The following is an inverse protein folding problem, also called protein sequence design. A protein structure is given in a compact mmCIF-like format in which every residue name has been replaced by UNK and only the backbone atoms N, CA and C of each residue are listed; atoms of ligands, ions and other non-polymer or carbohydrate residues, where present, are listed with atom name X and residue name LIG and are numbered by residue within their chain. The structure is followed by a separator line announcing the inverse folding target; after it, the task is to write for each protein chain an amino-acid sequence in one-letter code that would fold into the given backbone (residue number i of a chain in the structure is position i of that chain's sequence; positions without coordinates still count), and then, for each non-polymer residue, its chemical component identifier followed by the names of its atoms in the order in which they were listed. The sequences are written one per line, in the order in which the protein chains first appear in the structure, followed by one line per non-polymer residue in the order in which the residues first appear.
data_IF_425632493347
#
_entry.id   IF_425632493347
#
_cell.length_a   1.000
_cell.length_b   1.000
_cell.length_c   1.000
_cell.angle_alpha   90.00
_cell.angle_beta   90.00
_cell.angle_gamma   90.00
#
_symmetry.space_group_name_H-M   'P 1'
#
loop_
_entity.id
_entity.type
_entity.pdbx_description
1 polymer ?
#
# COMPACT_ATOMS: atom_id res chain seq x y z
N UNK A 1 3.42 17.85 2.78
CA UNK A 1 2.26 17.55 1.49
C UNK A 1 1.46 16.52 1.59
N UNK A 2 0.20 16.44 2.15
CA UNK A 2 -1.18 15.54 1.91
C UNK A 2 -1.36 14.83 0.60
N UNK A 3 -1.15 13.68 0.18
CA UNK A 3 -1.35 13.25 -1.07
C UNK A 3 -3.14 12.85 -0.77
N UNK A 4 -3.84 13.62 -1.48
CA UNK A 4 -5.53 13.57 -1.49
C UNK A 4 -5.84 12.57 -2.11
N UNK A 5 -6.00 11.27 -1.76
CA UNK A 5 -6.92 10.42 -2.40
C UNK A 5 -8.20 10.19 -2.81
N UNK A 6 -8.48 11.22 -2.22
CA UNK A 6 -10.11 11.57 -2.48
C UNK A 6 -10.08 11.67 -4.82
N UNK A 7 -9.22 12.53 -4.75
CA UNK A 7 -8.99 12.75 -6.07
C UNK A 7 -8.44 11.91 -6.81
N UNK A 8 -7.71 10.77 -6.38
CA UNK A 8 -7.80 9.26 -7.43
C UNK A 8 -8.60 9.00 -7.64
N UNK A 9 -9.87 8.73 -7.14
CA UNK A 9 -10.88 8.05 -7.36
C UNK A 9 -11.52 8.14 -8.98
N UNK A 10 -11.86 9.39 -9.61
CA UNK A 10 -12.41 9.29 -10.82
C UNK A 10 -11.49 8.71 -11.56
N UNK A 11 -10.27 8.10 -11.50
CA UNK A 11 -9.26 7.88 -12.63
C UNK A 11 -9.85 5.66 -12.41
N UNK A 12 -10.98 5.63 -12.59
CA UNK A 12 -11.20 4.47 -12.90
C UNK A 12 -11.43 3.84 -14.34
N UNK A 13 -10.48 4.05 -14.80
CA UNK A 13 -10.22 4.17 -16.63
C UNK A 13 -9.61 4.67 -17.49
N UNK A 14 -8.63 4.78 -18.03
CA UNK A 14 -7.69 5.81 -18.62
C UNK A 14 -8.42 6.22 -20.32
N UNK A 15 -8.66 7.43 -20.35
CA UNK A 15 -8.56 8.02 -21.78
C UNK A 15 -7.15 7.94 -22.60
N UNK A 16 -6.57 8.76 -21.92
CA UNK A 16 -5.33 8.71 -22.48
C UNK A 16 -4.18 7.77 -21.81
N UNK A 17 -3.25 7.54 -22.92
CA UNK A 17 -2.11 7.02 -22.22
C UNK A 17 -0.85 7.66 -22.92
N UNK A 18 0.40 7.78 -21.84
CA UNK A 18 1.39 8.49 -21.84
C UNK A 18 2.86 7.49 -22.45
N UNK A 19 3.43 7.67 -23.14
CA UNK A 19 4.62 6.90 -23.17
C UNK A 19 5.56 7.45 -22.37
N UNK A 20 6.34 6.85 -21.66
CA UNK A 20 7.74 7.08 -20.89
C UNK A 20 8.79 7.47 -21.67
N UNK A 21 9.57 8.24 -21.06
CA UNK A 21 10.03 9.07 -22.65
C UNK A 21 11.34 8.47 -22.22
N UNK A 22 12.05 7.77 -21.12
CA UNK A 22 13.20 6.70 -21.44
C UNK A 22 13.15 5.44 -21.87
N UNK A 23 11.68 5.12 -21.80
CA UNK A 23 11.56 3.78 -22.03
C UNK A 23 10.27 3.68 -22.94
N UNK A 24 10.32 4.12 -24.73
CA UNK A 24 8.57 4.12 -24.80
C UNK A 24 7.69 2.64 -24.97
N UNK A 25 8.54 1.46 -24.63
CA UNK A 25 7.32 0.58 -24.37
C UNK A 25 6.72 0.47 -23.26
N UNK A 26 7.18 1.36 -22.48
CA UNK A 26 6.84 1.58 -21.16
C UNK A 26 5.39 2.98 -21.19
N UNK A 27 4.03 2.64 -21.24
CA UNK A 27 2.88 3.36 -21.21
C UNK A 27 2.47 3.35 -19.59
N UNK A 28 1.57 4.58 -19.25
CA UNK A 28 0.97 4.87 -18.05
C UNK A 28 -0.15 5.43 -18.08
N UNK A 29 -0.91 5.31 -16.98
CA UNK A 29 -2.66 6.10 -17.80
C UNK A 29 -2.36 7.43 -16.77
N UNK A 30 -3.87 8.43 -17.44
CA UNK A 30 -3.68 9.71 -16.77
C UNK A 30 -3.44 9.67 -15.32
N UNK A 31 -4.28 8.57 -14.74
CA UNK A 31 -4.09 8.65 -13.08
C UNK A 31 -2.92 8.43 -12.51
N UNK A 32 -1.91 7.37 -13.31
CA UNK A 32 -0.35 7.71 -13.06
C UNK A 32 0.47 8.39 -13.00
N UNK A 33 0.05 9.62 -14.29
CA UNK A 33 0.49 10.05 -14.32
C UNK A 33 0.66 11.80 -13.46
N UNK A 34 -1.23 12.03 -12.90
CA UNK A 34 -1.51 12.59 -11.84
C UNK A 34 -0.91 12.08 -10.72
N UNK A 35 -0.36 11.28 -9.93
CA UNK A 35 0.04 10.67 -8.93
C UNK A 35 1.48 11.08 -9.12
N UNK A 36 2.14 10.79 -10.05
CA UNK A 36 3.59 11.71 -10.17
C UNK A 36 3.87 13.17 -10.25
N UNK A 37 2.70 13.36 -10.73
CA UNK A 37 2.77 15.17 -10.81
C UNK A 37 2.47 15.88 -9.27
N UNK A 38 1.09 15.14 -8.48
CA UNK A 38 1.30 15.46 -7.31
C UNK A 38 1.84 15.54 -6.11
N UNK A 39 2.88 14.00 -6.04
CA UNK A 39 3.74 13.46 -5.19
C UNK A 39 4.93 13.78 -5.86
N UNK A 40 5.48 14.51 -6.67
CA UNK A 40 6.69 14.45 -7.47
C UNK A 40 7.36 13.18 -7.49
N UNK A 41 6.55 11.94 -7.79
CA UNK A 41 7.26 11.19 -7.49
C UNK A 41 7.69 10.24 -9.38
N UNK A 42 7.88 10.85 -10.16
CA UNK A 42 8.06 10.68 -11.38
C UNK A 42 9.46 9.38 -11.33
N UNK A 43 10.17 9.30 -10.90
CA UNK A 43 11.37 8.65 -10.17
C UNK A 43 10.71 7.06 -9.90
N UNK A 44 9.29 6.87 -9.15
CA UNK A 44 9.13 5.70 -8.95
C UNK A 44 8.09 5.05 -10.41
N UNK A 45 7.92 6.07 -11.45
CA UNK A 45 7.45 5.74 -12.91
C UNK A 45 8.60 5.35 -13.35
N UNK A 46 10.11 5.92 -13.49
CA UNK A 46 10.99 5.51 -14.05
C UNK A 46 11.58 4.38 -13.78
N UNK A 47 12.06 4.57 -12.51
CA UNK A 47 11.86 2.89 -11.76
C UNK A 47 11.42 1.79 -12.14
N UNK A 48 10.03 1.80 -12.35
CA UNK A 48 9.18 0.67 -12.85
C UNK A 48 9.32 0.56 -14.26
N UNK A 49 9.83 1.39 -14.78
CA UNK A 49 10.00 1.09 -16.30
C UNK A 49 11.41 0.83 -16.56
N UNK A 50 12.23 1.12 -15.43
CA UNK A 50 13.83 0.36 -15.97
C UNK A 50 14.02 -0.80 -15.12
N UNK A 51 12.78 -1.11 -14.29
CA UNK A 51 12.68 -3.01 -13.78
C UNK A 51 12.10 -3.51 -15.30
N UNK A 52 11.18 -3.19 -15.64
CA UNK A 52 10.81 -3.85 -16.82
C UNK A 52 11.81 -4.52 -18.03
N UNK A 53 13.08 -3.51 -18.62
CA UNK A 53 14.42 -3.63 -18.90
C UNK A 53 15.08 -4.82 -18.35
N UNK A 54 15.79 -4.33 -17.37
CA UNK A 54 16.40 -4.89 -16.30
C UNK A 54 16.56 -6.38 -15.61
N UNK A 55 15.43 -5.97 -14.92
CA UNK A 55 15.02 -7.43 -14.48
C UNK A 55 14.58 -8.28 -14.96
N UNK A 56 14.91 -9.64 -15.22
CA UNK A 56 14.13 -10.78 -15.85
C UNK A 56 12.97 -10.98 -15.15
N UNK A 57 13.25 -11.11 -13.86
CA UNK A 57 12.06 -11.63 -13.01
C UNK A 57 10.67 -11.33 -12.95
N UNK A 58 11.21 -9.52 -13.37
CA UNK A 58 9.73 -8.77 -13.49
C UNK A 58 9.47 -8.73 -14.56
N UNK A 59 9.81 -8.99 -15.40
CA UNK A 59 10.01 -8.81 -16.75
C UNK A 59 8.87 -10.32 -17.72
N UNK A 60 9.07 -11.40 -16.52
CA UNK A 60 8.72 -12.79 -16.56
C UNK A 60 6.93 -12.56 -16.61
N UNK A 61 6.79 -11.69 -15.57
CA UNK A 61 5.02 -11.82 -15.41
C UNK A 61 4.57 -10.85 -15.91
N UNK A 62 3.25 -11.17 -16.15
CA UNK A 62 2.58 -10.72 -17.43
C UNK A 62 1.71 -9.93 -15.80
N UNK A 63 1.52 -10.26 -14.92
CA UNK A 63 0.59 -9.34 -13.96
C UNK A 63 1.73 -9.13 -12.95
N UNK A 64 1.53 -7.85 -12.82
CA UNK A 64 2.97 -6.95 -11.70
C UNK A 64 2.13 -6.46 -10.76
N UNK A 65 2.16 -6.43 -9.02
CA UNK A 65 1.85 -5.53 -8.10
C UNK A 65 2.96 -4.51 -7.72
N UNK A 66 2.89 -3.83 -7.89
CA UNK A 66 4.00 -2.72 -7.29
C UNK A 66 3.43 -2.20 -6.22
N UNK A 67 4.14 -2.85 -4.39
CA UNK A 67 3.41 -1.74 -3.61
C UNK A 67 5.01 -1.03 -3.08
N UNK A 68 4.95 0.40 -2.91
CA UNK A 68 5.18 1.16 -1.88
C UNK A 68 5.05 1.26 -0.59
N UNK A 69 5.70 0.88 -0.08
CA UNK A 69 5.35 0.87 1.45
C UNK A 69 6.24 2.34 1.69
N UNK A 70 5.86 3.38 2.46
CA UNK A 70 6.72 4.67 3.34
C UNK A 70 6.77 4.48 4.64
N UNK A 71 7.78 4.80 5.62
CA UNK A 71 7.40 4.76 6.76
C UNK A 71 8.80 6.03 7.31
N UNK A 72 8.35 7.04 7.79
CA UNK A 72 9.92 7.31 8.75
C UNK A 72 10.78 7.90 6.96
N UNK A 73 10.20 8.14 6.62
CA UNK A 73 11.05 8.88 4.87
C UNK A 73 11.88 7.95 4.41
N UNK A 74 11.22 6.70 4.98
CA UNK A 74 12.03 5.48 4.63
C UNK A 74 11.15 4.60 3.43
N UNK A 75 11.68 3.79 1.94
CA UNK A 75 10.48 3.61 1.12
C UNK A 75 10.81 1.61 1.36
N UNK A 76 10.16 0.95 0.88
CA UNK A 76 10.35 -0.22 0.72
C UNK A 76 9.56 -0.73 -0.85
N UNK A 77 10.21 -1.04 -1.44
CA UNK A 77 9.21 -1.26 -3.31
C UNK A 77 9.14 -2.81 -3.27
N UNK A 78 8.11 -3.28 -3.68
CA UNK A 78 7.98 -4.80 -3.84
C UNK A 78 7.32 -4.75 -5.49
N UNK A 79 7.86 -5.93 -5.50
CA UNK A 79 6.90 -6.36 -6.84
C UNK A 79 6.68 -7.50 -6.89
N UNK A 80 5.30 -7.78 -6.93
CA UNK A 80 4.71 -8.87 -6.95
C UNK A 80 4.04 -9.47 -7.96
N UNK A 81 3.76 -11.15 -8.58
CA UNK A 81 3.14 -11.76 -9.52
C UNK A 81 1.68 -11.66 -9.29
N UNK A 82 1.36 -11.14 -8.19
CA UNK A 82 -0.52 -11.30 -8.47
C UNK A 82 -0.91 -12.58 -7.52
N UNK A 83 0.02 -13.26 -7.63
CA UNK A 83 -0.34 -14.43 -6.23
C UNK A 83 0.70 -14.50 -5.37
N UNK A 84 0.77 -13.16 -4.41
CA UNK A 84 1.36 -12.95 -3.50
C UNK A 84 2.89 -13.52 -3.25
N UNK A 85 3.84 -13.94 -4.59
CA UNK A 85 4.56 -13.80 -4.47
C UNK A 85 5.97 -12.53 -4.76
N UNK A 86 6.43 -12.39 -3.50
CA UNK A 86 7.24 -10.94 -4.32
C UNK A 86 8.68 -11.21 -5.68
N UNK A 87 8.44 -10.99 -6.82
CA UNK A 87 9.49 -11.07 -7.90
C UNK A 87 10.74 -10.13 -7.27
N UNK A 88 10.39 -8.84 -6.87
CA UNK A 88 11.88 -8.15 -6.92
C UNK A 88 11.47 -6.94 -5.62
N UNK A 89 12.56 -7.05 -4.88
CA UNK A 89 12.39 -5.52 -3.07
C UNK A 89 13.08 -4.75 -3.82
N UNK A 90 12.80 -3.61 -3.30
CA UNK A 90 14.17 -2.67 -3.36
C UNK A 90 13.80 -1.48 -2.26
N UNK A 91 15.03 -1.22 -1.71
CA UNK A 91 15.08 -0.85 -0.33
C UNK A 91 15.29 0.88 -0.96
N UNK A 92 14.56 1.54 0.07
CA UNK A 92 14.73 3.18 -0.41
C UNK A 92 15.02 3.75 0.59
N UNK A 93 16.39 4.49 0.78
CA UNK A 93 16.65 5.12 2.22
C UNK A 93 16.17 6.15 2.25
N UNK A 94 15.84 6.87 1.27
CA UNK A 94 14.89 8.17 1.89
C UNK A 94 14.04 8.35 0.69
N UNK A 95 12.80 8.90 0.79
CA UNK A 95 12.18 9.21 -0.49
C UNK A 95 10.63 10.10 0.32
N UNK A 96 10.66 11.18 -0.55
CA UNK A 96 9.47 12.29 -0.03
C UNK A 96 8.16 11.64 -0.31
N UNK A 97 7.89 10.58 -0.60
CA UNK A 97 6.72 10.07 -0.89
C UNK A 97 6.26 9.97 -0.01
N UNK A 98 4.51 10.66 0.69
CA UNK A 98 3.97 10.53 1.83
C UNK A 98 3.43 9.56 1.93
N UNK A 99 3.58 8.85 3.31
CA UNK A 99 2.86 7.95 4.18
C UNK A 99 1.26 7.77 3.88
N UNK A 100 1.00 6.16 3.58
CA UNK A 100 1.86 4.86 3.56
C UNK A 100 2.58 4.49 2.46
N UNK A 101 2.20 4.87 1.44
CA UNK A 101 2.94 4.62 0.31
C UNK A 101 1.42 4.64 -0.80
N UNK A 102 1.75 3.74 -1.75
CA UNK A 102 0.92 3.55 -2.91
C UNK A 102 1.06 2.14 -3.19
N UNK A 103 -0.15 1.55 -4.11
CA UNK A 103 -0.21 0.68 -4.57
C UNK A 103 -0.44 0.66 -6.49
N UNK A 104 0.57 -0.15 -6.94
CA UNK A 104 0.37 0.30 -8.78
C UNK A 104 0.43 -1.10 -8.80
N UNK A 105 -0.96 -1.40 -9.93
CA UNK A 105 -0.77 -2.49 -10.79
C UNK A 105 -0.25 -2.33 -12.43
N UNK A 106 0.47 -3.48 -12.81
CA UNK A 106 0.96 -3.32 -13.97
C UNK A 106 0.76 -4.47 -14.99
N UNK A 107 -0.13 -4.31 -16.50
CA UNK A 107 -0.28 -5.96 -16.74
C UNK A 107 -0.38 -5.83 -18.35
N UNK A 108 0.19 -6.71 -18.79
CA UNK A 108 1.07 -7.06 -20.00
C UNK A 108 2.22 -6.10 -20.55
N UNK A 109 2.90 -6.43 -21.07
CA UNK A 109 3.96 -5.58 -21.64
C UNK A 109 3.64 -4.27 -22.23
N UNK A 110 2.40 -4.04 -22.61
CA UNK A 110 1.82 -2.79 -22.46
C UNK A 110 1.03 -2.13 -21.03
N UNK A 111 2.36 -1.47 -20.38
CA UNK A 111 2.65 -1.10 -18.74
C UNK A 111 1.35 0.02 -18.73
N UNK A 112 0.27 -0.72 -17.95
CA UNK A 112 -0.90 -0.10 -17.84
C UNK A 112 -0.68 0.15 -16.26
N UNK A 113 -0.92 1.04 -15.93
CA UNK A 113 -0.52 1.44 -14.62
C UNK A 113 -2.19 1.94 -13.64
N UNK A 114 -2.24 0.97 -13.40
CA UNK A 114 -3.65 0.94 -12.84
C UNK A 114 -3.80 1.41 -11.01
N UNK A 115 -3.88 2.50 -10.35
CA UNK A 115 -3.79 2.74 -9.07
C UNK A 115 -4.73 2.22 -7.78
N UNK A 116 -4.23 1.46 -6.91
CA UNK A 116 -4.83 1.13 -6.02
C UNK A 116 -4.85 2.26 -4.64
N UNK A 117 -5.38 2.88 -4.15
CA UNK A 117 -5.57 3.40 -2.68
C UNK A 117 -4.96 2.48 -1.47
N UNK A 118 -4.16 2.46 -0.67
CA UNK A 118 -4.04 1.33 0.34
C UNK A 118 -5.41 1.80 1.23
N UNK A 119 -6.15 0.57 1.56
CA UNK A 119 -7.17 1.08 2.28
C UNK A 119 -6.32 1.10 3.48
N UNK A 120 -5.14 0.82 4.27
CA UNK A 120 -4.75 1.12 5.52
C UNK A 120 -4.65 2.37 6.13
N UNK A 121 -4.86 3.57 5.17
CA UNK A 121 -5.40 4.69 5.38
C UNK A 121 -6.25 5.05 6.45
N UNK A 122 -7.72 3.99 6.15
CA UNK A 122 -8.71 4.80 6.78
C UNK A 122 -8.62 4.37 8.65
N UNK A 123 -7.80 4.46 9.32
CA UNK A 123 -7.79 4.91 10.85
C UNK A 123 -7.27 6.29 10.76
N UNK A 124 -8.54 7.32 11.38
CA UNK A 124 -8.16 8.54 11.70
C UNK A 124 -7.36 8.45 13.00
N UNK A 125 -6.54 9.42 12.98
CA UNK A 125 -5.33 9.78 13.77
C UNK A 125 -5.98 10.44 15.68
N UNK A 126 -7.15 9.76 15.55
CA UNK A 126 -7.65 10.70 17.07
C UNK A 126 -7.57 8.85 17.78
N UNK A 127 -7.04 7.89 17.65
CA UNK A 127 -7.34 6.53 18.20
C UNK A 127 -6.17 5.53 18.18
N UNK A 128 -5.21 6.41 18.64
CA UNK A 128 -3.66 5.84 19.10
C UNK A 128 -2.72 6.37 20.05
N UNK A 129 -3.63 6.33 21.40
CA UNK A 129 -2.97 6.79 22.44
C UNK A 129 -3.55 5.57 23.78
N UNK A 130 -3.26 4.70 23.76
CA UNK A 130 -2.99 3.84 24.55
C UNK A 130 -2.83 2.24 24.15
N UNK A 131 -1.80 1.87 24.72
CA UNK A 131 -1.10 1.41 25.87
C UNK A 131 0.37 1.22 25.91
N UNK A 132 1.18 1.38 26.73
CA UNK A 132 2.00 0.50 26.75
C UNK A 132 1.75 0.13 28.01
N UNK A 133 1.71 -1.38 28.21
CA UNK A 133 1.79 -2.53 28.99
C UNK A 133 2.03 -3.51 28.95
N UNK A 134 2.75 -4.91 29.75
CA UNK A 134 3.33 -6.01 28.99
C UNK A 134 2.59 -7.25 28.89
N UNK A 135 2.44 -8.23 28.56
CA UNK A 135 2.59 -9.47 28.45
C UNK A 135 2.07 -9.89 29.68
N UNK A 136 0.50 -10.67 29.42
CA UNK A 136 0.20 -12.28 30.29
C UNK A 136 -1.06 -12.59 29.13
N UNK A 137 -1.13 -14.21 29.08
CA UNK A 137 -2.22 -14.69 28.95
C UNK A 137 -3.31 -14.57 29.88
N UNK A 138 -4.35 -14.81 29.39
CA UNK A 138 -5.85 -14.85 29.94
C UNK A 138 -7.13 -14.55 29.26
N UNK A 139 -7.59 -15.58 28.64
CA UNK A 139 -8.90 -15.56 28.44
C UNK A 139 -9.92 -14.41 28.43
N UNK A 140 -11.09 -14.20 27.53
CA UNK A 140 -12.44 -14.31 27.67
C UNK A 140 -13.18 -13.54 28.71
N UNK A 141 -14.45 -12.69 28.48
CA UNK A 141 -15.02 -12.05 28.98
C UNK A 141 -15.06 -10.29 29.54
N UNK A 142 -15.04 -9.46 28.95
CA UNK A 142 -16.67 -8.78 28.97
C UNK A 142 -16.87 -8.20 28.09
N UNK A 143 -17.84 -8.27 27.02
CA UNK A 143 -18.60 -7.59 26.17
C UNK A 143 -20.26 -7.99 26.81
N UNK A 144 -20.54 -7.48 28.16
CA UNK A 144 -22.40 -7.76 28.65
C UNK A 144 -22.75 -6.42 28.93
N UNK A 145 -22.75 -5.93 27.94
CA UNK A 145 -23.66 -4.79 28.03
C UNK A 145 -24.45 -4.38 26.70
N UNK A 146 -25.33 -5.71 25.89
CA UNK A 146 -25.91 -6.18 24.64
C UNK A 146 -27.49 -6.10 25.74
N UNK A 147 -28.48 -4.71 24.78
CA UNK A 147 -29.55 -5.47 25.56
C UNK A 147 -30.24 -6.68 24.73
N UNK A 148 -30.16 -7.98 26.09
CA UNK A 148 -30.43 -9.15 25.37
C UNK A 148 -29.73 -10.50 26.66
N UNK A 149 -29.28 -9.83 28.12
CA UNK A 149 -28.64 -10.42 28.62
C UNK A 149 -29.79 -11.02 29.38
N UNK A 150 -30.28 -12.31 29.38
CA UNK A 150 -30.88 -12.96 30.64
C UNK A 150 -29.86 -14.49 30.72
N UNK A 151 -29.55 -14.03 32.49
CA UNK A 151 -28.38 -15.01 32.32
C UNK A 151 -27.13 -15.51 32.77
N UNK A 152 -26.27 -14.85 33.67
CA UNK A 152 -25.12 -15.53 34.47
C UNK A 152 -24.27 -15.05 34.45
N UNK A 153 -23.88 -14.01 35.52
CA UNK A 153 -22.53 -14.32 36.48
C UNK A 153 -21.30 -14.32 35.47
N UNK A 154 -20.46 -13.27 35.92
CA UNK A 154 -18.86 -13.86 36.00
C UNK A 154 -18.30 -13.90 37.45
N UNK A 155 -17.09 -13.33 37.60
CA UNK A 155 -15.47 -13.49 37.32
C UNK A 155 -14.75 -14.09 38.18
N UNK A 156 -13.53 -14.26 37.79
CA UNK A 156 -12.37 -13.50 38.66
C UNK A 156 -10.64 -13.99 38.42
N UNK A 157 -9.92 -13.75 38.85
CA UNK A 157 -8.80 -13.19 38.85
C UNK A 157 -7.86 -13.95 39.68
N UNK A 158 -6.75 -14.15 40.23
CA UNK A 158 -5.34 -13.83 40.79
C UNK A 158 -4.23 -14.78 40.44
N UNK A 159 -3.01 -13.90 39.70
CA UNK A 159 -2.21 -13.41 41.20
C UNK A 159 -1.21 -14.36 40.96
N UNK A 160 -0.30 -13.74 41.46
CA UNK A 160 1.17 -14.02 41.53
C UNK A 160 1.17 -14.94 42.78
N UNK A 161 1.81 -16.29 42.58
CA UNK A 161 3.25 -16.17 43.78
C UNK A 161 4.28 -16.79 42.70
#
# INVERSE_FOLDING_TARGET
MSLDFERLRPFTGSATWYRHSLIPSVLYTDGAKYLADLARAYWLLDYIALAQRSEFAVRAEEFQVWKLNVKDSAGTLNCEDGNDRIVHTKAISFTDFPEPGIILWCANQSLAIVIRINERSRRPAHLQMAGHTRASAASLRIWHDWPGASDGYAPCSKMCT
#
